data_IF_444231438566
#
_entry.id   IF_444231438566
#
_cell.length_a   1.000
_cell.length_b   1.000
_cell.length_c   1.000
_cell.angle_alpha   90.00
_cell.angle_beta   90.00
_cell.angle_gamma   90.00
#
_symmetry.space_group_name_H-M   'P 1'
#
loop_
_entity.id
_entity.type
_entity.pdbx_description
1 polymer ?
#
# COMPACT_ATOMS: atom_id res chain seq x y z
N UNK A 1 10.07 19.92 -37.49
CA UNK A 1 10.76 18.61 -36.58
C UNK A 1 9.31 18.59 -35.41
N UNK A 2 8.90 17.21 -35.56
CA UNK A 2 7.85 16.73 -34.66
C UNK A 2 8.77 16.06 -33.02
N UNK A 3 7.90 16.12 -32.11
CA UNK A 3 7.74 15.70 -31.18
C UNK A 3 7.45 14.18 -30.73
N UNK A 4 8.05 13.49 -30.60
CA UNK A 4 7.80 12.15 -30.35
C UNK A 4 7.59 11.73 -28.66
N UNK A 5 6.35 11.23 -28.36
CA UNK A 5 6.36 10.34 -27.27
C UNK A 5 5.24 9.31 -27.32
N UNK A 6 5.53 8.26 -27.74
CA UNK A 6 4.97 7.13 -27.92
C UNK A 6 4.98 5.98 -26.35
N UNK A 7 4.05 5.42 -25.91
CA UNK A 7 4.10 4.81 -24.28
C UNK A 7 5.39 4.31 -24.31
N UNK A 8 6.19 3.37 -25.03
CA UNK A 8 7.58 3.54 -25.07
C UNK A 8 8.62 5.25 -24.58
N UNK A 9 7.51 5.88 -24.17
CA UNK A 9 8.16 7.17 -23.86
C UNK A 9 7.38 7.64 -22.47
N UNK A 10 6.75 7.03 -21.74
CA UNK A 10 6.25 6.98 -20.73
C UNK A 10 8.11 6.37 -19.63
N UNK A 11 8.09 5.31 -20.23
CA UNK A 11 9.37 4.43 -20.06
C UNK A 11 10.56 5.08 -20.78
N UNK A 12 10.83 5.63 -21.65
CA UNK A 12 11.50 6.34 -22.43
C UNK A 12 11.56 7.54 -22.22
N UNK A 13 10.29 8.66 -21.86
CA UNK A 13 10.66 9.22 -20.53
C UNK A 13 11.41 9.15 -19.54
N UNK A 14 10.94 8.48 -18.57
CA UNK A 14 11.81 7.84 -17.69
C UNK A 14 13.59 7.32 -18.19
N UNK A 15 13.64 6.60 -19.37
CA UNK A 15 14.78 6.23 -19.54
C UNK A 15 15.75 8.02 -20.40
N UNK A 16 14.94 8.50 -21.05
CA UNK A 16 15.70 9.36 -21.65
C UNK A 16 16.02 10.72 -21.01
N UNK A 17 14.94 11.18 -19.62
CA UNK A 17 15.13 11.88 -18.85
C UNK A 17 16.33 11.55 -17.86
N UNK A 18 16.53 10.19 -17.62
CA UNK A 18 17.79 9.64 -17.10
C UNK A 18 18.69 9.71 -17.86
N UNK A 19 18.97 9.36 -19.08
CA UNK A 19 20.11 9.79 -20.04
C UNK A 19 20.36 11.47 -20.47
N UNK A 20 19.15 12.21 -20.12
CA UNK A 20 19.72 13.16 -20.55
C UNK A 20 20.30 14.00 -19.51
N UNK A 21 20.06 13.61 -18.26
CA UNK A 21 20.72 14.27 -17.20
C UNK A 21 22.31 13.88 -16.91
N UNK A 22 22.86 12.80 -17.71
CA UNK A 22 23.68 13.00 -17.53
C UNK A 22 25.15 13.65 -17.36
N UNK A 23 24.84 15.17 -17.71
CA UNK A 23 25.79 16.20 -17.87
C UNK A 23 25.46 17.60 -17.39
N UNK A 24 23.83 17.50 -16.56
CA UNK A 24 24.13 18.69 -15.58
C UNK A 24 22.82 18.19 -14.62
N UNK A 25 23.40 18.18 -13.48
CA UNK A 25 22.34 18.44 -11.76
C UNK A 25 21.58 17.27 -12.09
N UNK A 26 21.35 16.51 -10.72
CA UNK A 26 20.09 15.91 -10.53
C UNK A 26 18.82 15.65 -10.59
N UNK A 27 17.91 15.12 -11.55
CA UNK A 27 16.11 15.35 -11.97
C UNK A 27 15.57 14.46 -11.62
N UNK A 28 14.47 14.84 -10.75
CA UNK A 28 13.94 14.24 -9.71
C UNK A 28 13.29 12.87 -10.31
N UNK A 29 12.97 12.55 -11.40
CA UNK A 29 12.14 11.74 -12.67
C UNK A 29 13.53 10.58 -12.44
N UNK A 30 14.66 10.63 -12.71
CA UNK A 30 15.49 9.36 -12.39
C UNK A 30 16.28 8.74 -11.38
N UNK A 31 15.29 8.87 -10.25
CA UNK A 31 15.48 9.00 -8.78
C UNK A 31 15.15 6.87 -8.91
N UNK A 32 14.68 6.69 -9.54
CA UNK A 32 13.66 5.57 -8.91
C UNK A 32 15.24 4.14 -9.52
N UNK A 33 15.90 4.43 -10.57
CA UNK A 33 16.68 3.70 -11.24
C UNK A 33 18.10 3.94 -10.45
N UNK A 34 18.64 5.03 -10.28
CA UNK A 34 20.34 4.95 -9.46
C UNK A 34 19.81 5.25 -8.23
N UNK A 35 18.66 5.38 -7.64
CA UNK A 35 18.66 5.69 -5.93
C UNK A 35 18.35 4.02 -5.50
N UNK A 36 17.14 2.98 -6.25
CA UNK A 36 17.13 2.10 -6.01
C UNK A 36 18.38 1.21 -6.23
N UNK A 37 19.17 1.67 -6.75
CA UNK A 37 20.11 0.84 -7.51
C UNK A 37 21.65 1.18 -6.28
N UNK A 38 21.94 1.97 -5.84
CA UNK A 38 22.85 2.21 -5.02
C UNK A 38 22.67 1.70 -3.56
N UNK A 39 21.50 2.10 -3.16
CA UNK A 39 21.28 1.61 -1.91
C UNK A 39 21.59 0.31 -0.94
N UNK A 40 23.13 -0.13 -1.07
CA UNK A 40 23.05 -1.61 0.03
C UNK A 40 23.07 -1.25 1.23
N UNK A 41 22.53 -0.19 1.63
CA UNK A 41 22.47 -0.09 3.45
C UNK A 41 21.87 0.85 4.21
N UNK A 42 21.04 2.01 3.31
CA UNK A 42 20.73 2.84 3.89
C UNK A 42 19.01 2.73 3.39
N UNK A 43 18.12 1.42 3.82
CA UNK A 43 16.81 1.27 3.38
C UNK A 43 16.11 1.70 4.43
N UNK A 44 15.82 3.06 4.85
CA UNK A 44 14.88 3.89 5.49
C UNK A 44 14.20 4.40 4.98
N UNK A 45 14.98 5.60 3.16
CA UNK A 45 14.35 7.05 3.06
C UNK A 45 13.47 7.00 1.92
N UNK A 46 12.93 6.39 0.97
CA UNK A 46 12.61 6.33 -0.14
C UNK A 46 11.43 4.99 -0.56
N UNK A 47 10.15 5.42 0.27
CA UNK A 47 8.82 4.56 -0.25
C UNK A 47 9.00 4.33 -1.34
N UNK A 48 8.90 5.44 -2.38
CA UNK A 48 8.64 4.48 -4.03
C UNK A 48 9.48 3.45 -4.04
N UNK A 49 10.86 3.11 -3.67
CA UNK A 49 11.39 1.92 -4.04
C UNK A 49 11.09 0.47 -2.98
N UNK A 50 10.14 0.78 -2.04
CA UNK A 50 9.34 0.03 -0.91
C UNK A 50 8.18 -0.62 -2.36
N UNK A 51 7.46 0.54 -3.18
CA UNK A 51 6.28 0.56 -3.96
C UNK A 51 6.17 -0.23 -4.88
N UNK A 52 7.22 0.38 -5.72
CA UNK A 52 7.54 -0.67 -7.40
C UNK A 52 9.20 -0.95 -7.54
N UNK A 53 9.22 -2.36 -8.01
CA UNK A 53 10.32 -2.48 -8.48
C UNK A 53 11.20 -2.21 -9.30
N UNK A 54 10.16 -1.44 -10.07
CA UNK A 54 10.93 -0.75 -11.44
C UNK A 54 9.71 0.20 -11.49
N UNK A 55 10.91 1.39 -12.77
CA UNK A 55 9.47 2.47 -13.11
C UNK A 55 8.82 1.55 -13.96
N UNK A 56 9.34 0.70 -14.70
CA UNK A 56 8.31 0.03 -15.40
C UNK A 56 6.48 -0.14 -14.99
N UNK A 57 6.86 -1.05 -13.30
CA UNK A 57 5.80 -0.97 -12.63
C UNK A 57 5.38 -0.33 -11.94
N UNK A 58 5.22 0.75 -11.92
CA UNK A 58 4.63 2.72 -11.78
C UNK A 58 4.17 2.86 -12.80
N UNK A 59 4.74 2.64 -13.94
CA UNK A 59 3.59 2.61 -15.24
C UNK A 59 3.07 2.42 -16.08
N UNK A 60 3.40 0.94 -15.79
CA UNK A 60 1.76 -0.14 -15.95
C UNK A 60 0.57 0.24 -15.17
N UNK A 61 1.28 0.18 -14.00
CA UNK A 61 0.25 0.68 -12.89
C UNK A 61 -0.97 2.24 -13.07
N UNK A 62 0.02 3.56 -13.46
CA UNK A 62 -0.07 4.37 -14.01
C UNK A 62 -1.54 4.28 -15.12
N UNK A 63 -0.91 3.39 -16.30
CA UNK A 63 -1.70 3.71 -17.41
C UNK A 63 -3.19 2.53 -16.80
N UNK A 64 -3.16 1.33 -16.27
CA UNK A 64 -3.66 0.60 -15.25
C UNK A 64 -5.20 1.77 -14.69
N UNK A 65 -4.71 3.11 -14.08
CA UNK A 65 -5.27 3.77 -13.29
C UNK A 65 -6.01 4.91 -14.25
N UNK A 66 -5.14 5.85 -15.34
CA UNK A 66 -5.52 6.99 -15.66
C UNK A 66 -5.91 6.36 -16.92
N UNK A 67 -5.35 5.69 -17.93
CA UNK A 67 -5.67 5.32 -18.91
C UNK A 67 -4.80 5.46 -19.81
N UNK A 68 -4.15 5.30 -21.17
CA UNK A 68 -2.93 6.02 -22.52
C UNK A 68 -3.71 6.65 -23.43
N UNK A 69 -3.25 7.34 -23.83
CA UNK A 69 -3.57 7.71 -25.70
C UNK A 69 -2.64 8.39 -26.25
N UNK A 70 -2.10 7.22 -27.21
CA UNK A 70 -1.17 7.30 -27.86
C UNK A 70 -1.70 7.90 -29.30
N UNK A 71 -1.22 9.30 -29.74
CA UNK A 71 -1.34 9.88 -31.04
C UNK A 71 -0.26 9.03 -32.03
N UNK A 72 -0.40 8.37 -32.70
CA UNK A 72 0.97 8.31 -34.20
C UNK A 72 0.69 9.30 -35.22
N UNK A 73 1.92 10.33 -35.47
CA UNK A 73 2.15 11.27 -36.83
C UNK A 73 2.42 10.57 -37.90
N UNK A 74 1.47 9.26 -38.30
CA UNK A 74 2.13 8.90 -39.53
C UNK A 74 1.32 9.11 -40.45
N UNK A 75 1.60 9.31 -42.13
CA UNK A 75 0.24 9.01 -43.35
C UNK A 75 -0.44 7.92 -43.54
N UNK A 76 -0.43 6.49 -42.91
CA UNK A 76 -0.87 5.26 -43.25
C UNK A 76 -1.00 4.43 -42.01
N UNK A 77 -0.59 4.99 -40.69
CA UNK A 77 -1.16 4.23 -39.62
C UNK A 77 -2.58 4.93 -38.42
N UNK A 78 -2.64 3.85 -37.76
CA UNK A 78 -4.01 4.47 -37.36
C UNK A 78 -3.09 5.64 -35.94
N UNK A 79 -4.15 6.56 -35.81
CA UNK A 79 -3.49 7.54 -35.67
C UNK A 79 -3.82 8.97 -34.56
N UNK A 80 -4.66 7.41 -33.79
CA UNK A 80 -5.19 7.53 -32.11
C UNK A 80 -5.50 6.10 -31.76
N UNK A 81 -4.37 5.66 -30.69
CA UNK A 81 -5.23 4.49 -29.96
C UNK A 81 -5.14 5.03 -28.23
N UNK A 82 -6.22 4.70 -28.23
CA UNK A 82 -6.71 4.98 -26.39
C UNK A 82 -7.13 3.97 -25.85
N UNK A 83 -6.92 3.67 -24.42
CA UNK A 83 -6.45 2.23 -23.73
C UNK A 83 -7.33 3.59 -22.40
N UNK A 84 -8.56 2.73 -22.39
CA UNK A 84 -9.32 3.49 -21.26
C UNK A 84 -8.89 3.14 -19.78
N UNK A 85 -8.19 3.94 -18.79
CA UNK A 85 -8.01 3.85 -17.45
C UNK A 85 -9.18 2.91 -16.37
N UNK A 86 -8.68 2.54 -15.68
CA UNK A 86 -10.32 1.42 -14.88
C UNK A 86 -10.43 1.75 -13.55
N UNK A 87 -9.47 3.22 -13.23
CA UNK A 87 -9.45 4.10 -12.36
C UNK A 87 -8.96 2.90 -11.15
N UNK A 88 -8.60 3.65 -9.55
CA UNK A 88 -8.45 2.82 -8.39
C UNK A 88 -9.43 1.40 -7.48
N UNK A 89 -10.83 1.76 -7.96
CA UNK A 89 -11.84 0.40 -7.42
C UNK A 89 -11.35 -0.53 -7.78
N UNK A 90 -11.20 -0.92 -8.99
CA UNK A 90 -10.38 -2.18 -9.58
C UNK A 90 -9.28 -2.81 -8.44
N UNK A 91 -8.09 -2.23 -8.62
CA UNK A 91 -7.06 -2.05 -8.28
C UNK A 91 -7.38 -2.32 -6.36
N UNK A 92 -8.43 -2.15 -5.75
CA UNK A 92 -8.70 -1.94 -3.94
C UNK A 92 -8.54 -3.42 -4.16
N UNK A 93 -10.07 -4.10 -5.02
CA UNK A 93 -10.60 -5.39 -4.83
C UNK A 93 -9.38 -6.30 -4.95
N UNK A 94 -8.19 -6.16 -5.83
CA UNK A 94 -7.21 -6.91 -6.16
C UNK A 94 -6.95 -7.15 -4.76
N UNK A 95 -6.27 -6.18 -4.21
CA UNK A 95 -5.33 -5.23 -2.83
C UNK A 95 -6.12 -6.36 -1.85
N UNK A 96 -7.36 -6.07 -1.47
CA UNK A 96 -8.44 -6.96 -1.04
C UNK A 96 -8.20 -8.02 -1.06
N UNK A 97 -8.48 -8.86 -1.96
CA UNK A 97 -8.03 -10.05 -2.63
C UNK A 97 -6.99 -10.95 -2.00
N UNK A 98 -5.25 -10.21 -2.30
CA UNK A 98 -4.67 -10.80 -2.03
C UNK A 98 -4.23 -10.61 -0.51
N UNK A 99 -5.05 -9.20 0.47
CA UNK A 99 -4.01 -9.05 1.79
C UNK A 99 -5.21 -10.43 2.48
N UNK A 100 -6.53 -10.46 1.68
CA UNK A 100 -7.07 -11.23 2.70
C UNK A 100 -6.71 -12.76 2.69
N UNK A 101 -6.37 -13.33 1.48
CA UNK A 101 -5.38 -14.34 1.38
C UNK A 101 -4.15 -14.42 2.21
N UNK A 102 -3.03 -13.35 2.18
CA UNK A 102 -2.26 -13.57 3.19
C UNK A 102 -2.19 -13.56 4.71
N UNK A 103 -3.64 -13.08 5.13
CA UNK A 103 -4.29 -12.84 6.80
C UNK A 103 -4.70 -14.59 6.63
N UNK A 104 -5.33 -15.38 5.66
CA UNK A 104 -5.88 -16.36 6.26
C UNK A 104 -4.70 -17.38 6.10
N UNK A 105 -4.09 -17.33 5.16
CA UNK A 105 -2.53 -18.09 5.45
C UNK A 105 -2.12 -17.99 6.83
N UNK A 106 -2.26 -16.85 7.10
CA UNK A 106 -1.32 -16.17 8.31
C UNK A 106 -1.95 -17.19 9.56
N UNK A 107 -3.60 -16.92 9.44
CA UNK A 107 -4.72 -17.53 10.69
C UNK A 107 -4.61 -18.58 10.82
N UNK A 108 -4.45 -19.34 9.53
CA UNK A 108 -4.37 -20.90 9.48
C UNK A 108 -3.28 -21.49 10.06
N UNK A 109 -2.09 -20.61 10.12
CA UNK A 109 -0.90 -21.15 10.79
C UNK A 109 0.04 -21.94 9.16
N UNK A 110 -0.63 -21.78 7.88
CA UNK A 110 -0.03 -22.50 6.50
C UNK A 110 0.85 -21.44 6.37
N UNK A 111 1.28 -20.22 7.15
CA UNK A 111 2.49 -19.39 6.84
C UNK A 111 3.05 -18.65 8.47
N UNK A 112 3.94 -19.21 8.61
CA UNK A 112 4.31 -18.46 9.65
C UNK A 112 4.12 -16.90 10.00
N UNK A 113 4.52 -16.19 10.92
CA UNK A 113 4.15 -14.51 11.17
C UNK A 113 5.96 -14.55 11.20
N UNK A 114 6.10 -14.42 9.72
CA UNK A 114 7.93 -13.81 9.33
C UNK A 114 7.60 -12.52 8.93
N UNK A 115 8.64 -11.27 8.78
CA UNK A 115 8.31 -9.98 8.61
C UNK A 115 7.32 -10.01 7.38
N UNK A 116 8.43 -10.65 6.09
CA UNK A 116 7.92 -10.73 4.97
C UNK A 116 6.45 -10.82 4.58
N UNK A 117 6.32 -12.35 5.64
CA UNK A 117 4.59 -12.80 5.89
C UNK A 117 3.69 -11.59 6.19
N UNK A 118 3.92 -10.88 6.96
CA UNK A 118 3.03 -9.82 7.52
C UNK A 118 3.39 -8.44 6.77
N UNK A 119 3.95 -8.57 6.20
CA UNK A 119 4.04 -7.14 5.01
C UNK A 119 3.39 -7.48 3.90
N UNK A 120 3.11 -8.87 3.45
CA UNK A 120 1.85 -9.17 2.73
C UNK A 120 0.08 -9.05 2.71
N UNK A 121 0.30 -8.81 4.26
CA UNK A 121 -0.95 -8.67 4.78
C UNK A 121 -0.93 -7.06 5.19
N UNK A 122 0.05 -6.17 5.29
CA UNK A 122 0.40 -4.63 5.82
C UNK A 122 0.49 -3.76 4.89
N UNK A 123 0.00 -2.66 5.30
CA UNK A 123 0.28 -1.29 4.25
C UNK A 123 1.27 -0.42 4.79
N UNK A 124 1.72 0.51 4.17
CA UNK A 124 2.37 0.78 4.56
C UNK A 124 2.30 1.74 6.59
N UNK A 125 0.79 2.47 5.70
CA UNK A 125 -0.11 3.06 7.11
C UNK A 125 -0.76 2.54 8.09
N UNK A 126 -0.68 1.18 8.05
CA UNK A 126 -1.46 0.10 8.56
C UNK A 126 -0.49 -1.25 8.67
N UNK A 127 0.20 -1.01 9.49
CA UNK A 127 1.13 -2.67 9.75
C UNK A 127 0.46 -3.69 10.57
N UNK A 128 0.23 -4.73 10.21
CA UNK A 128 -0.35 -6.39 10.60
C UNK A 128 0.78 -6.92 11.28
N UNK A 129 1.20 -7.24 12.55
CA UNK A 129 1.76 -7.31 13.61
C UNK A 129 1.70 -8.72 14.07
N UNK A 130 3.13 -9.22 14.07
CA UNK A 130 3.01 -10.36 15.08
C UNK A 130 1.67 -10.75 16.13
N UNK A 131 1.36 -9.67 17.20
CA UNK A 131 0.51 -9.59 18.14
C UNK A 131 -1.10 -9.61 17.69
N UNK A 132 -1.09 -8.87 16.69
CA UNK A 132 -1.81 -8.71 15.49
C UNK A 132 -2.78 -10.36 14.83
N UNK A 133 -1.94 -10.90 14.53
CA UNK A 133 -2.12 -12.06 14.13
C UNK A 133 -2.90 -12.87 15.31
N UNK A 134 -2.10 -12.89 16.33
CA UNK A 134 -2.53 -13.75 17.49
C UNK A 134 -3.35 -13.67 18.24
N UNK A 135 -3.75 -11.94 18.28
CA UNK A 135 -4.65 -11.47 18.86
C UNK A 135 -6.18 -12.12 17.93
N UNK A 136 -5.87 -11.66 16.72
CA UNK A 136 -7.09 -12.46 15.75
C UNK A 136 -7.44 -13.62 16.13
N UNK A 137 -6.44 -15.08 16.10
CA UNK A 137 -6.77 -16.21 16.18
C UNK A 137 -7.40 -16.57 17.18
N UNK A 138 -7.09 -15.44 18.63
CA UNK A 138 -7.68 -15.80 20.01
C UNK A 138 -9.75 -15.00 19.97
N UNK A 139 -9.75 -14.77 18.73
CA UNK A 139 -10.94 -13.69 18.66
C UNK A 139 -12.12 -14.52 18.07
N UNK A 140 -13.12 -15.43 18.50
CA UNK A 140 -14.28 -15.45 18.14
C UNK A 140 -14.46 -15.60 16.78
N UNK A 141 -14.63 -13.78 16.45
CA UNK A 141 -15.26 -13.23 15.54
C UNK A 141 -14.11 -13.26 14.13
N UNK A 142 -13.06 -14.28 14.15
CA UNK A 142 -11.67 -13.89 13.70
C UNK A 142 -12.04 -13.80 12.07
N UNK A 143 -13.09 -14.30 11.43
CA UNK A 143 -12.79 -14.10 10.20
C UNK A 143 -13.08 -12.66 9.69
N UNK A 144 -14.54 -12.29 10.17
CA UNK A 144 -15.27 -10.76 9.89
C UNK A 144 -14.00 -9.86 10.11
N UNK A 145 -13.13 -10.04 11.14
CA UNK A 145 -12.03 -9.05 11.79
C UNK A 145 -10.64 -9.02 10.76
N UNK A 146 -10.72 -10.38 10.40
CA UNK A 146 -9.92 -9.90 9.22
C UNK A 146 -9.89 -10.06 7.72
N UNK A 147 -11.73 -10.13 7.05
CA UNK A 147 -12.18 -9.76 6.55
C UNK A 147 -12.04 -7.86 5.96
N UNK A 148 -12.72 -7.21 7.15
CA UNK A 148 -12.17 -5.80 7.68
C UNK A 148 -11.12 -5.08 7.47
N UNK A 149 -9.68 -5.83 8.76
CA UNK A 149 -8.89 -5.47 7.99
C UNK A 149 -7.91 -5.65 7.29
N UNK A 150 -8.18 -6.89 6.52
CA UNK A 150 -7.95 -6.83 4.40
C UNK A 150 -8.59 -5.66 3.78
N UNK A 151 -9.83 -5.38 4.01
CA UNK A 151 -10.43 -3.72 3.50
C UNK A 151 -9.68 -2.54 3.33
N UNK A 152 -9.07 -2.49 4.98
CA UNK A 152 -8.25 -1.55 5.47
C UNK A 152 -7.37 -1.32 4.98
N UNK A 153 -6.49 -2.36 5.09
CA UNK A 153 -4.97 -2.38 4.17
C UNK A 153 -4.99 -2.44 3.33
N UNK A 154 -5.66 -3.00 2.40
CA UNK A 154 -5.81 -3.01 0.88
C UNK A 154 -5.72 -0.96 0.18
N UNK A 155 -7.40 -0.75 1.13
CA UNK A 155 -7.64 0.69 0.62
C UNK A 155 -6.73 1.74 0.73
N UNK A 156 -5.74 1.89 2.42
CA UNK A 156 -4.41 2.26 2.87
C UNK A 156 -3.24 1.50 1.72
N UNK A 157 -2.98 0.24 1.09
CA UNK A 157 -1.75 0.35 0.22
C UNK A 157 -2.31 0.83 -1.33
N UNK A 158 -3.30 0.60 -1.77
CA UNK A 158 -3.62 2.10 -2.93
C UNK A 158 -3.53 3.10 -2.45
N UNK A 159 -4.01 3.59 -1.65
CA UNK A 159 -4.48 5.38 -1.15
C UNK A 159 -2.66 5.67 -1.40
N UNK A 160 -1.72 4.67 -0.89
CA UNK A 160 -0.10 5.07 -0.71
C UNK A 160 0.33 4.96 -2.24
N UNK A 161 -0.39 4.34 -2.80
CA UNK A 161 0.05 3.94 -4.73
C UNK A 161 0.04 5.73 -5.27
N UNK A 162 -1.20 5.73 -4.74
CA UNK A 162 -1.75 7.00 -5.52
C UNK A 162 -1.26 7.98 -5.69
N UNK A 163 -0.80 8.28 -3.74
CA UNK A 163 0.26 9.40 -3.70
C UNK A 163 1.14 9.39 -4.30
N UNK A 164 1.73 8.36 -4.22
CA UNK A 164 3.38 8.31 -4.69
C UNK A 164 3.27 8.40 -6.49
N UNK A 165 2.42 8.14 -7.16
CA UNK A 165 2.30 8.61 -8.48
C UNK A 165 1.67 9.85 -9.01
N UNK A 166 0.32 10.41 -8.29
CA UNK A 166 0.90 11.78 -7.88
C UNK A 166 2.04 12.72 -7.76
N UNK A 167 3.16 12.64 -6.94
CA UNK A 167 4.04 13.54 -6.89
C UNK A 167 4.84 12.79 -8.16
N UNK A 168 5.24 11.84 -8.30
CA UNK A 168 5.91 11.21 -9.69
C UNK A 168 4.79 12.42 -11.21
N UNK A 169 3.75 12.44 -11.28
CA UNK A 169 3.40 12.90 -12.02
C UNK A 169 3.63 14.50 -12.16
N UNK A 170 3.55 15.01 -10.92
CA UNK A 170 3.95 16.51 -10.33
C UNK A 170 5.03 16.74 -10.74
N UNK A 171 5.71 16.06 -10.41
CA UNK A 171 7.77 15.89 -10.77
C UNK A 171 7.85 16.06 -12.57
N UNK A 172 7.26 15.38 -12.89
CA UNK A 172 7.05 15.20 -14.60
C UNK A 172 7.00 16.53 -15.17
N UNK A 173 5.45 17.13 -14.20
CA UNK A 173 4.68 18.30 -14.83
C UNK A 173 6.36 19.18 -15.11
N UNK A 174 7.09 19.11 -14.33
CA UNK A 174 7.91 20.85 -13.72
C UNK A 174 9.26 19.97 -15.01
N UNK A 175 9.01 19.12 -15.77
CA UNK A 175 10.17 18.72 -16.61
C UNK A 175 10.68 19.91 -17.82
N UNK A 176 11.26 20.65 -18.39
CA UNK A 176 11.29 21.47 -19.30
C UNK A 176 11.04 20.83 -20.37
N UNK A 177 11.28 19.20 -21.05
CA UNK A 177 10.91 18.84 -22.28
C UNK A 177 9.13 18.31 -22.20
N UNK A 178 8.54 18.60 -20.91
CA UNK A 178 7.19 18.61 -20.91
C UNK A 178 6.51 19.90 -20.93
N UNK A 179 7.12 20.75 -19.90
CA UNK A 179 6.72 21.97 -19.50
C UNK A 179 7.06 22.55 -21.07
N UNK A 180 7.46 22.27 -22.11
CA UNK A 180 7.46 23.52 -23.16
C UNK A 180 6.59 22.53 -24.48
N UNK A 181 5.75 21.48 -24.16
CA UNK A 181 4.77 20.71 -24.80
C UNK A 181 3.43 21.03 -24.50
N UNK A 182 2.84 22.54 -24.92
CA UNK A 182 1.33 22.57 -24.28
C UNK A 182 0.65 21.19 -24.30
N UNK A 183 0.42 20.22 -25.68
CA UNK A 183 -0.44 19.07 -25.38
C UNK A 183 -0.39 17.96 -24.27
N UNK A 184 0.93 18.05 -23.75
CA UNK A 184 1.55 17.38 -22.89
C UNK A 184 1.08 17.39 -21.55
N UNK A 185 1.72 19.04 -21.54
CA UNK A 185 0.74 19.71 -20.12
C UNK A 185 -0.36 19.42 -20.12
N UNK A 186 -1.43 19.81 -20.79
CA UNK A 186 -2.97 19.91 -20.76
C UNK A 186 -3.26 18.16 -20.56
N UNK A 187 -2.96 17.01 -21.64
CA UNK A 187 -2.82 15.89 -20.95
C UNK A 187 -2.55 15.51 -19.61
N UNK A 188 -1.65 15.90 -19.11
CA UNK A 188 -0.56 15.45 -17.63
C UNK A 188 -1.66 16.28 -16.43
N UNK A 189 -2.00 17.88 -16.99
CA UNK A 189 -2.70 18.44 -15.94
C UNK A 189 -4.25 17.47 -15.31
N UNK A 190 -5.11 17.17 -16.42
CA UNK A 190 -5.87 16.46 -16.86
C UNK A 190 -6.26 15.28 -15.95
N UNK A 191 -4.67 14.66 -16.00
CA UNK A 191 -4.89 12.82 -15.47
C UNK A 191 -4.63 13.64 -14.00
N UNK A 192 -3.34 14.22 -13.54
CA UNK A 192 -3.28 14.95 -12.08
C UNK A 192 -4.61 14.80 -11.36
N UNK A 193 -5.43 15.96 -12.11
CA UNK A 193 -6.94 16.46 -11.39
C UNK A 193 -7.75 15.22 -11.15
N UNK A 194 -7.93 14.01 -12.34
CA UNK A 194 -8.04 12.72 -12.39
C UNK A 194 -7.84 12.17 -11.02
N UNK A 195 -6.74 11.85 -10.86
CA UNK A 195 -5.74 11.25 -10.11
C UNK A 195 -6.32 12.03 -8.26
N UNK A 196 -5.89 13.36 -8.13
CA UNK A 196 -6.36 14.06 -7.21
C UNK A 196 -7.87 13.73 -6.46
N UNK A 197 -9.02 13.73 -7.67
CA UNK A 197 -10.71 13.60 -7.46
C UNK A 197 -10.22 12.00 -6.80
N UNK A 198 -9.91 11.39 -7.31
CA UNK A 198 -10.16 9.58 -6.72
C UNK A 198 -8.98 9.56 -5.25
N UNK A 199 -8.24 10.30 -5.42
CA UNK A 199 -7.61 9.74 -4.05
C UNK A 199 -8.60 10.47 -2.97
N UNK A 200 -9.11 11.49 -3.23
CA UNK A 200 -10.00 12.43 -2.26
C UNK A 200 -11.47 11.30 -1.69
N UNK A 201 -11.55 10.91 -3.13
CA UNK A 201 -12.66 9.90 -2.86
C UNK A 201 -12.19 8.89 -1.43
N UNK A 202 -10.66 8.03 -1.97
CA UNK A 202 -10.28 7.16 -0.99
C UNK A 202 -10.45 7.63 0.08
N UNK A 203 -9.52 8.62 0.43
CA UNK A 203 -9.22 9.12 2.08
C UNK A 203 -10.65 9.59 2.30
N UNK A 204 -12.11 9.77 2.09
CA UNK A 204 -13.22 9.70 2.21
C UNK A 204 -13.50 8.64 2.89
N UNK A 205 -13.46 7.22 1.90
CA UNK A 205 -14.32 5.91 2.08
C UNK A 205 -13.38 5.28 3.28
N UNK A 206 -12.08 5.60 3.26
CA UNK A 206 -10.85 5.13 4.44
C UNK A 206 -11.51 5.93 6.13
N UNK A 207 -11.67 6.93 5.83
CA UNK A 207 -11.67 8.11 7.33
C UNK A 207 -13.70 7.58 7.62
N UNK A 208 -14.56 7.05 6.44
CA UNK A 208 -15.36 6.57 7.18
C UNK A 208 -15.61 5.81 7.32
N UNK A 209 -14.80 4.57 6.56
CA UNK A 209 -14.65 2.66 7.98
C UNK A 209 -14.35 3.47 9.00
N UNK A 210 -13.02 4.18 9.18
CA UNK A 210 -12.69 4.17 11.08
C UNK A 210 -13.48 5.16 11.45
N UNK A 211 -14.18 5.89 10.91
CA UNK A 211 -15.23 6.39 11.86
C UNK A 211 -16.72 5.68 12.52
N UNK A 212 -17.14 4.87 11.46
CA UNK A 212 -18.00 4.02 11.98
C UNK A 212 -17.71 3.12 12.34
N UNK A 213 -16.46 2.43 12.56
CA UNK A 213 -15.88 1.11 13.23
C UNK A 213 -14.38 1.85 13.34
N UNK A 214 -14.03 1.35 14.70
CA UNK A 214 -12.68 1.81 15.47
C UNK A 214 -11.54 1.00 14.87
N UNK A 215 -10.14 1.39 13.98
CA UNK A 215 -9.58 0.84 13.48
C UNK A 215 -9.24 -1.06 13.67
N UNK A 216 -9.39 -1.74 12.44
CA UNK A 216 -9.83 -3.57 13.23
C UNK A 216 -8.36 -3.76 14.26
N UNK A 217 -7.14 -3.19 14.06
CA UNK A 217 -6.19 -3.85 14.50
C UNK A 217 -6.14 -3.55 15.62
N UNK A 218 -6.50 -1.71 16.33
CA UNK A 218 -6.93 -1.78 17.42
C UNK A 218 -7.96 -2.41 18.44
N UNK A 219 -8.86 -2.53 17.77
CA UNK A 219 -10.14 -3.60 18.21
C UNK A 219 -9.50 -5.00 18.67
N UNK A 220 -8.82 -5.39 17.76
CA UNK A 220 -8.58 -6.73 18.10
C UNK A 220 -7.45 -7.04 19.25
N UNK A 221 -6.51 -5.92 19.27
CA UNK A 221 -5.90 -6.10 20.26
C UNK A 221 -6.28 -5.52 21.79
N UNK A 222 -6.88 -4.35 21.78
CA UNK A 222 -8.11 -4.15 22.85
C UNK A 222 -8.98 -5.20 23.56
N UNK A 223 -9.54 -6.18 22.38
CA UNK A 223 -9.99 -7.57 23.15
C UNK A 223 -9.73 -8.34 23.32
N UNK A 224 -8.21 -8.32 22.66
CA UNK A 224 -7.21 -9.75 23.28
C UNK A 224 -6.31 -9.09 24.70
N UNK A 225 -6.26 -7.82 25.09
CA UNK A 225 -5.82 -7.26 26.43
C UNK A 225 -6.99 -7.77 27.23
N UNK A 226 -8.12 -6.91 27.14
CA UNK A 226 -9.63 -7.11 27.74
C UNK A 226 -9.45 -8.67 28.67
N UNK A 227 -9.49 -9.93 27.13
CA UNK A 227 -9.69 -10.96 27.48
C UNK A 227 -8.74 -11.87 28.35
N UNK A 228 -6.80 -11.16 28.29
CA UNK A 228 -6.16 -11.99 28.76
C UNK A 228 -6.14 -11.49 30.40
N UNK A 229 -6.71 -9.97 30.60
CA UNK A 229 -6.73 -9.63 31.75
C UNK A 229 -8.13 -10.27 33.11
N UNK A 230 -9.44 -10.40 32.24
CA UNK A 230 -10.39 -11.26 32.69
C UNK A 230 -9.60 -12.47 33.41
N UNK A 231 -9.00 -13.42 31.90
CA UNK A 231 -8.76 -14.14 32.88
C UNK A 231 -7.70 -14.42 33.79
N UNK A 232 -6.34 -13.10 33.93
CA UNK A 232 -5.67 -13.21 35.09
C UNK A 232 -6.53 -12.91 36.39
N UNK A 233 -7.47 -12.31 36.89
CA UNK A 233 -9.03 -12.25 37.47
C UNK A 233 -9.42 -13.34 38.38
N UNK A 234 -9.22 -14.65 36.97
CA UNK A 234 -9.75 -15.97 37.20
C UNK A 234 -8.94 -16.79 38.04
N UNK A 235 -7.17 -16.55 38.41
CA UNK A 235 -6.47 -17.55 39.21
C UNK A 235 -6.72 -16.15 40.21
N UNK A 236 -6.68 -16.88 41.44
CA UNK A 236 -6.55 -18.49 42.47
C UNK A 236 -7.02 -18.39 43.57
N UNK A 237 -8.35 -18.57 43.90
CA UNK A 237 -8.68 -18.57 45.34
C UNK A 237 -8.78 -19.79 45.69
N UNK A 238 -7.55 -20.27 46.81
CA UNK A 238 -7.71 -21.90 47.16
C UNK A 238 -9.17 -22.03 47.33
N UNK A 239 -9.90 -23.12 46.69
CA UNK A 239 -11.05 -23.56 47.02
C UNK A 239 -11.30 -24.55 48.39
N UNK A 240 -10.42 -24.22 49.18
CA UNK A 240 -10.61 -25.04 50.73
C UNK A 240 -9.80 -23.90 51.76
N UNK A 241 -10.42 -23.16 52.44
CA UNK A 241 -9.76 -22.26 53.25
C UNK A 241 -9.67 -23.01 54.42
N UNK A 242 -8.55 -23.81 54.46
CA UNK A 242 -8.19 -24.89 55.77
C UNK A 242 -6.99 -25.61 55.49
N UNK A 243 -6.40 -25.81 54.36
CA UNK A 243 -4.40 -26.71 54.48
C UNK A 243 -4.03 -25.96 55.15
N UNK A 244 -3.56 -24.82 55.46
CA UNK A 244 -2.62 -24.61 56.42
C UNK A 244 -3.07 -25.24 57.75
N UNK A 245 -4.33 -24.75 58.32
CA UNK A 245 -4.46 -25.07 59.67
C UNK A 245 -4.57 -26.42 59.63
N UNK A 246 -4.72 -27.57 58.76
CA UNK A 246 -4.39 -29.00 58.84
C UNK A 246 -2.82 -29.75 59.10
N UNK A 247 -2.03 -28.91 58.36
CA UNK A 247 -0.57 -29.13 58.00
C UNK A 247 -0.39 -28.74 60.02
N UNK A 248 -0.25 -27.56 60.24
CA UNK A 248 -0.15 -27.20 61.58
C UNK A 248 -0.53 -27.98 62.23
N UNK A 249 -1.97 -28.55 62.47
CA UNK A 249 -2.36 -29.41 63.39
C UNK A 249 -2.08 -30.84 63.42
N UNK A 250 -1.25 -31.55 62.14
CA UNK A 250 -0.47 -32.41 62.08
C UNK A 250 0.79 -32.63 62.80
N UNK A 251 1.32 -31.65 63.31
CA UNK A 251 2.74 -31.20 63.41
C UNK A 251 3.04 -31.12 65.48
N UNK A 252 1.90 -31.70 66.26
CA UNK A 252 1.88 -31.84 67.24
C UNK A 252 1.43 -33.57 67.46
#
# INVERSE_FOLDING_TARGET
>A
MPFYLPAHSLGLVSDELCRAGSSFAPNSACWLRTACAQSSKDVAGWAICQTWTSPQEESEWAVRVLGESEVATCDSCETLRVTAGSGLTPLIQEAYSERLKALQGLLSGSLSPTPDNLAKASSPILPVTRGVIEALRDDPDQDLLARRLASETALSSVLNKALLLLRTLLAGSHEPNIASAEPAQTALTKNIDALEREIRLLQIELQVRQMLATNTASLVLDRHAGGADASRTVEQGDPEPGRLNDADARRK
#
